data_IF_087226214313
#
_entry.id   IF_087226214313
#
_cell.length_a   1.000
_cell.length_b   1.000
_cell.length_c   1.000
_cell.angle_alpha   90.00
_cell.angle_beta   90.00
_cell.angle_gamma   90.00
#
_symmetry.space_group_name_H-M   'P 1'
#
loop_
_entity.id
_entity.type
_entity.pdbx_description
1 polymer ?
#
# COMPACT_ATOMS: atom_id res chain seq x y z
N UNK A 1 8.26 -40.32 -5.49
CA UNK A 1 7.10 -40.16 -4.88
C UNK A 1 6.70 -38.51 -4.87
N UNK A 2 5.71 -38.27 -6.06
CA UNK A 2 5.48 -36.82 -6.60
C UNK A 2 4.64 -36.42 -5.44
N UNK A 3 5.12 -35.12 -4.91
CA UNK A 3 4.30 -34.23 -4.16
C UNK A 3 3.37 -33.60 -4.82
N UNK A 4 2.26 -33.49 -4.08
CA UNK A 4 0.91 -33.45 -4.91
C UNK A 4 1.48 -31.73 -4.10
N UNK A 5 1.83 -30.73 -5.35
CA UNK A 5 1.89 -29.79 -4.69
C UNK A 5 0.97 -28.84 -4.51
N UNK A 6 0.09 -28.59 -3.42
CA UNK A 6 -0.95 -27.82 -3.23
C UNK A 6 -0.96 -26.83 -3.81
N UNK A 7 -2.34 -25.99 -4.24
CA UNK A 7 -2.58 -24.90 -5.05
C UNK A 7 -2.00 -23.74 -3.85
N UNK A 8 -1.69 -22.80 -3.78
CA UNK A 8 -1.71 -21.62 -3.27
C UNK A 8 -3.10 -21.70 -2.46
N UNK A 9 -3.96 -21.80 -2.88
CA UNK A 9 -5.58 -21.39 -2.00
C UNK A 9 -5.29 -22.36 -1.02
N UNK A 10 -5.18 -24.01 -1.63
CA UNK A 10 -5.03 -24.39 0.10
C UNK A 10 -4.34 -24.57 0.66
N UNK A 11 -2.77 -23.88 1.25
CA UNK A 11 -2.20 -23.54 2.05
C UNK A 11 -2.31 -22.43 2.73
N UNK A 12 -3.01 -21.21 2.07
CA UNK A 12 -3.27 -19.86 2.27
C UNK A 12 -4.51 -19.44 2.63
N UNK A 13 -5.69 -20.71 2.50
CA UNK A 13 -7.23 -20.71 2.35
C UNK A 13 -7.86 -19.67 3.72
N UNK A 14 -9.02 -19.80 3.59
CA UNK A 14 -10.02 -18.92 4.73
C UNK A 14 -9.86 -19.37 5.79
N UNK A 15 -9.94 -21.20 5.56
CA UNK A 15 -9.81 -22.08 7.08
C UNK A 15 -8.42 -22.18 8.09
N UNK A 16 -7.42 -21.39 7.40
CA UNK A 16 -6.49 -21.19 8.08
C UNK A 16 -6.49 -20.03 9.00
N UNK A 17 -5.58 -19.94 10.21
CA UNK A 17 -5.59 -18.82 11.27
C UNK A 17 -4.95 -17.58 10.57
N UNK A 18 -4.45 -18.62 9.41
CA UNK A 18 -3.67 -17.34 8.83
C UNK A 18 -4.71 -16.26 7.90
N UNK A 19 -5.71 -17.19 7.08
CA UNK A 19 -6.41 -16.53 6.32
C UNK A 19 -7.55 -15.37 6.65
N UNK A 20 -7.82 -15.71 8.57
CA UNK A 20 -8.85 -14.72 9.27
C UNK A 20 -8.00 -13.41 9.27
N UNK A 21 -6.44 -13.55 9.88
CA UNK A 21 -5.93 -11.95 9.75
C UNK A 21 -6.03 -11.67 8.61
N UNK A 22 -5.50 -12.43 7.41
CA UNK A 22 -5.88 -11.66 6.13
C UNK A 22 -7.02 -10.54 6.32
N UNK A 23 -8.36 -11.61 6.20
CA UNK A 23 -9.27 -10.86 6.29
C UNK A 23 -9.86 -9.67 6.59
N UNK A 24 -9.14 -9.53 7.70
CA UNK A 24 -9.24 -8.36 9.03
C UNK A 24 -7.95 -7.30 8.17
N UNK A 25 -7.16 -7.63 7.98
CA UNK A 25 -6.20 -6.64 7.44
C UNK A 25 -6.93 -6.12 5.81
N UNK A 26 -7.30 -7.16 4.81
CA UNK A 26 -7.47 -6.75 4.10
C UNK A 26 -8.91 -5.46 4.45
N UNK A 27 -9.70 -5.54 5.62
CA UNK A 27 -10.44 -4.60 5.55
C UNK A 27 -10.14 -3.29 6.22
N UNK A 28 -8.73 -3.03 6.61
CA UNK A 28 -7.67 -2.17 6.92
C UNK A 28 -7.90 -1.31 5.92
N UNK A 29 -6.77 -2.46 4.96
CA UNK A 29 -6.02 -2.01 3.86
C UNK A 29 -6.99 -1.09 2.89
N UNK A 30 -8.15 -1.70 2.61
CA UNK A 30 -9.67 -1.08 2.30
C UNK A 30 -9.80 -0.05 2.20
N UNK A 31 -9.81 0.53 3.47
CA UNK A 31 -9.98 2.01 3.95
C UNK A 31 -8.39 2.85 3.95
N UNK A 32 -8.82 4.17 3.41
CA UNK A 32 -7.70 4.97 3.00
C UNK A 32 -7.23 5.21 3.74
N UNK A 33 -7.80 5.77 4.84
CA UNK A 33 -7.58 6.86 5.71
C UNK A 33 -6.53 5.48 7.27
N UNK A 34 -7.14 5.00 7.01
CA UNK A 34 -6.61 3.71 8.21
C UNK A 34 -5.05 3.33 7.42
N UNK A 35 -5.14 2.76 6.26
CA UNK A 35 -3.97 2.01 5.61
C UNK A 35 -3.06 3.45 5.78
N UNK A 36 -3.15 4.35 5.26
CA UNK A 36 -2.05 5.73 5.60
C UNK A 36 -1.85 6.02 6.75
N UNK A 37 -2.67 5.62 7.69
CA UNK A 37 -2.30 6.26 9.14
C UNK A 37 -1.55 4.93 10.45
N UNK A 38 -1.56 3.58 9.28
CA UNK A 38 -1.17 2.56 10.32
C UNK A 38 0.11 1.96 9.44
N UNK A 39 0.29 2.47 8.47
CA UNK A 39 1.37 1.68 7.15
C UNK A 39 0.97 0.19 7.72
N UNK A 40 0.08 -0.53 7.23
CA UNK A 40 -0.09 -1.63 7.04
C UNK A 40 0.76 -2.13 5.43
N UNK A 41 1.74 -3.02 6.18
CA UNK A 41 2.22 -4.44 5.41
C UNK A 41 0.60 -4.69 3.80
N UNK A 42 1.72 -4.71 2.54
CA UNK A 42 0.88 -4.47 1.45
C UNK A 42 1.48 -4.86 0.84
N UNK A 43 1.24 -5.23 -0.76
CA UNK A 43 1.90 -5.54 -2.15
C UNK A 43 1.85 -4.21 -2.76
N UNK A 44 2.76 -3.58 -3.52
CA UNK A 44 2.34 -2.42 -3.94
C UNK A 44 3.49 -2.72 -5.44
N UNK A 45 2.59 -2.71 -6.47
CA UNK A 45 3.23 -3.01 -8.24
C UNK A 45 3.63 -1.63 -8.17
N UNK A 46 4.63 -1.61 -9.08
CA UNK A 46 5.94 -0.50 -9.75
C UNK A 46 6.31 -1.33 -11.19
N UNK A 47 6.41 -0.13 -12.16
CA UNK A 47 6.77 -0.23 -13.13
C UNK A 47 6.30 0.68 -14.35
N UNK A 48 7.79 0.69 -15.44
CA UNK A 48 6.50 1.80 -16.78
C UNK A 48 6.11 0.90 -17.20
N UNK A 49 5.58 2.18 -17.89
CA UNK A 49 4.32 1.58 -19.02
C UNK A 49 4.59 0.29 -19.73
N UNK A 50 4.06 -0.25 -20.68
CA UNK A 50 3.83 -1.87 -20.93
C UNK A 50 4.88 -2.83 -20.69
N UNK A 51 5.18 -2.71 -19.16
CA UNK A 51 5.77 -3.58 -18.59
C UNK A 51 5.40 -4.92 -18.50
N UNK A 52 4.18 -5.15 -19.19
CA UNK A 52 2.84 -6.45 -18.72
C UNK A 52 2.39 -6.18 -17.31
N UNK A 53 2.60 -5.43 -16.71
CA UNK A 53 1.97 -5.10 -14.84
C UNK A 53 0.33 -5.46 -14.68
N UNK A 54 -0.18 -4.68 -15.85
CA UNK A 54 -1.55 -5.55 -15.90
C UNK A 54 -1.89 -6.81 -16.12
N UNK A 55 -0.75 -7.29 -17.43
CA UNK A 55 -1.19 -8.78 -17.62
C UNK A 55 -0.45 -9.65 -16.71
N UNK A 56 0.36 -9.56 -15.63
CA UNK A 56 0.60 -10.20 -14.58
C UNK A 56 -0.22 -10.25 -13.97
N UNK A 57 -1.24 -9.13 -13.55
CA UNK A 57 -1.99 -9.31 -12.14
C UNK A 57 -3.34 -9.55 -12.94
N UNK A 58 -3.90 -9.74 -13.55
CA UNK A 58 -4.82 -10.57 -14.71
C UNK A 58 -4.69 -11.98 -14.57
N UNK A 59 -2.97 -12.51 -14.65
CA UNK A 59 -2.51 -13.85 -14.60
C UNK A 59 -3.05 -13.95 -13.00
N UNK A 60 -2.46 -13.28 -12.18
CA UNK A 60 -2.30 -13.76 -10.81
C UNK A 60 -4.12 -13.95 -10.06
N UNK A 61 -5.16 -12.99 -10.87
CA UNK A 61 -6.46 -13.21 -10.17
C UNK A 61 -6.50 -14.61 -10.79
N UNK A 62 -5.89 -14.91 -12.24
CA UNK A 62 -6.27 -16.40 -12.90
C UNK A 62 -7.65 -16.03 -13.74
N UNK A 63 -7.67 -14.40 -14.08
CA UNK A 63 -9.11 -14.27 -14.92
C UNK A 63 -8.82 -12.68 -15.48
N UNK A 64 -9.06 -12.06 -17.18
CA UNK A 64 -8.41 -11.01 -17.60
C UNK A 64 -9.61 -9.84 -17.22
N UNK A 65 -9.77 -9.62 -16.01
CA UNK A 65 -10.73 -9.03 -15.14
C UNK A 65 -10.54 -7.13 -15.30
N UNK A 66 -8.90 -7.08 -15.28
CA UNK A 66 -8.13 -5.43 -15.72
C UNK A 66 -8.47 -5.27 -16.69
N UNK A 67 -9.06 -3.98 -17.23
CA UNK A 67 -9.24 -3.37 -18.20
C UNK A 67 -7.93 -3.44 -19.27
N UNK A 68 -7.85 -3.75 -20.58
CA UNK A 68 -6.45 -3.80 -21.12
C UNK A 68 -6.97 -3.75 -22.61
N UNK A 69 -6.59 -2.95 -23.46
CA UNK A 69 -7.05 -2.62 -25.06
C UNK A 69 -7.26 -3.99 -25.06
N UNK A 70 -8.70 -4.43 -25.67
CA UNK A 70 -8.72 -5.04 -26.67
C UNK A 70 -8.90 -4.87 -27.70
N UNK A 71 -7.86 -4.98 -28.99
CA UNK A 71 -8.18 -5.07 -30.28
C UNK A 71 -7.20 -5.61 -31.35
N UNK A 72 -6.10 -5.59 -30.62
CA UNK A 72 -4.79 -5.41 -31.03
C UNK A 72 -3.68 -6.36 -30.87
N UNK A 73 -2.87 -7.49 -31.40
CA UNK A 73 -2.20 -8.35 -31.00
C UNK A 73 -1.48 -8.35 -29.63
N UNK A 74 -0.77 -8.98 -29.17
CA UNK A 74 0.06 -9.08 -27.30
C UNK A 74 1.32 -7.97 -27.67
N UNK A 75 1.43 -7.70 -28.45
CA UNK A 75 2.19 -6.39 -28.10
C UNK A 75 1.74 -4.82 -28.19
N UNK A 76 0.75 -5.10 -28.43
CA UNK A 76 -0.14 -3.46 -28.29
C UNK A 76 -1.08 -3.58 -27.31
N UNK A 77 -1.18 -4.38 -26.46
CA UNK A 77 -1.79 -4.36 -25.18
C UNK A 77 -1.32 -3.10 -24.04
N UNK A 78 -1.87 -2.09 -24.17
CA UNK A 78 -1.57 -1.11 -23.63
C UNK A 78 -2.66 -0.98 -22.13
N UNK A 79 -1.88 -1.20 -20.90
CA UNK A 79 -2.56 -0.57 -19.63
C UNK A 79 -3.75 0.88 -19.65
N UNK A 80 -4.57 1.03 -19.39
CA UNK A 80 -5.73 1.81 -19.10
C UNK A 80 -5.25 3.03 -17.69
N UNK A 81 -4.65 2.02 -16.67
CA UNK A 81 -4.92 2.55 -14.91
C UNK A 81 -3.93 4.01 -14.97
N UNK A 82 -4.89 4.91 -15.05
CA UNK A 82 -4.68 6.36 -14.58
C UNK A 82 -4.61 6.62 -13.09
N UNK A 83 -5.33 5.72 -12.33
CA UNK A 83 -5.36 5.95 -11.03
C UNK A 83 -5.02 4.51 -10.59
N UNK A 84 -4.59 4.86 -9.06
CA UNK A 84 -4.23 3.50 -7.65
C UNK A 84 -5.32 2.55 -8.02
N UNK A 85 -5.26 1.28 -7.80
CA UNK A 85 -6.02 0.60 -7.71
C UNK A 85 -6.01 -0.12 -6.58
N UNK A 86 -6.66 -0.47 -5.75
CA UNK A 86 -6.26 -1.14 -4.49
C UNK A 86 -6.97 -2.53 -4.98
N UNK A 87 -6.44 -3.71 -5.20
CA UNK A 87 -7.08 -4.57 -6.09
C UNK A 87 -7.27 -5.31 -4.49
N UNK A 88 -8.20 -5.95 -4.16
CA UNK A 88 -8.55 -6.92 -2.95
C UNK A 88 -9.37 -8.21 -3.39
N UNK A 89 -8.60 -9.03 -3.36
CA UNK A 89 -9.00 -10.61 -3.81
C UNK A 89 -9.27 -11.55 -2.63
N UNK A 90 -10.41 -11.96 -2.37
CA UNK A 90 -11.09 -12.72 -1.75
C UNK A 90 -11.45 -14.03 -1.92
N UNK A 91 -11.38 -15.31 -1.60
CA UNK A 91 -11.70 -16.38 -1.64
C UNK A 91 -13.41 -15.97 -0.95
N UNK A 92 -14.20 -16.32 -2.08
CA UNK A 92 -15.80 -17.36 -1.50
C UNK A 92 -16.66 -17.83 -2.03
N UNK A 93 -17.44 -18.20 -1.86
CA UNK A 93 -18.49 -18.78 -2.24
C UNK A 93 -18.87 -18.53 -3.84
N UNK A 94 -19.26 -17.40 -4.20
CA UNK A 94 -19.75 -16.87 -5.24
C UNK A 94 -18.69 -15.62 -5.86
N UNK A 95 -18.83 -15.83 -6.94
CA UNK A 95 -18.40 -14.74 -7.66
C UNK A 95 -19.27 -13.04 -7.15
N UNK A 96 -18.20 -12.06 -7.31
CA UNK A 96 -19.10 -10.86 -7.09
C UNK A 96 -17.50 -9.84 -7.18
N UNK A 97 -17.82 -8.98 -7.83
CA UNK A 97 -17.50 -7.49 -8.05
C UNK A 97 -17.84 -6.19 -7.13
N UNK A 98 -16.63 -5.93 -6.02
CA UNK A 98 -17.50 -4.41 -6.08
C UNK A 98 -16.11 -3.45 -6.31
N UNK A 99 -16.92 -2.21 -6.29
CA UNK A 99 -15.78 -1.14 -6.66
C UNK A 99 -16.12 0.14 -5.57
N UNK A 100 -15.38 0.30 -5.40
CA UNK A 100 -15.58 1.83 -4.82
C UNK A 100 -14.51 3.05 -4.52
N UNK A 101 -14.59 4.14 -4.67
CA UNK A 101 -14.30 5.25 -4.14
C UNK A 101 -14.44 5.97 -2.53
N UNK A 102 -13.84 5.92 -1.90
CA UNK A 102 -14.20 6.71 -0.43
C UNK A 102 -14.10 8.52 -0.35
N UNK A 103 -13.21 8.90 -1.54
CA UNK A 103 -13.19 10.55 -1.95
C UNK A 103 -14.26 10.58 -2.45
N UNK A 104 -14.73 10.03 -3.64
CA UNK A 104 -15.98 10.41 -4.34
C UNK A 104 -16.94 9.23 -4.55
N UNK A 105 -17.95 9.78 -3.52
CA UNK A 105 -18.84 9.01 -2.78
C UNK A 105 -20.27 8.97 -4.04
N UNK A 106 -20.52 7.63 -4.14
CA UNK A 106 -22.14 7.22 -5.34
C UNK A 106 -21.09 7.13 -6.20
N UNK A 107 -19.57 6.77 -6.42
CA UNK A 107 -18.80 5.81 -7.40
C UNK A 107 -18.64 4.70 -7.05
N UNK A 108 -18.82 4.00 -8.04
CA UNK A 108 -18.43 2.59 -8.05
C UNK A 108 -19.96 1.75 -7.75
N UNK A 109 -19.84 0.63 -7.08
CA UNK A 109 -21.03 -0.24 -7.07
C UNK A 109 -21.10 -1.98 -7.15
N UNK A 110 -22.02 -2.85 -6.58
CA UNK A 110 -21.75 -4.15 -6.84
C UNK A 110 -21.90 -4.95 -7.92
N UNK A 111 -21.64 -5.92 -8.12
CA UNK A 111 -22.50 -6.97 -9.38
C UNK A 111 -22.17 -8.15 -8.89
N UNK A 112 -22.89 -9.15 -8.69
CA UNK A 112 -22.73 -10.69 -8.59
C UNK A 112 -22.81 -11.19 -9.82
N UNK A 113 -21.82 -12.27 -10.15
CA UNK A 113 -21.21 -13.24 -11.21
C UNK A 113 -21.10 -12.56 -12.59
N UNK A 114 -20.52 -11.42 -12.33
CA UNK A 114 -20.33 -10.53 -13.41
C UNK A 114 -19.37 -11.29 -14.62
N UNK A 115 -19.56 -10.48 -15.74
CA UNK A 115 -18.83 -10.91 -16.93
C UNK A 115 -17.55 -9.73 -16.96
N UNK A 116 -16.45 -10.23 -17.65
CA UNK A 116 -15.34 -9.00 -17.88
C UNK A 116 -15.89 -7.88 -18.35
N UNK A 117 -16.81 -8.28 -19.58
CA UNK A 117 -16.88 -6.37 -20.04
C UNK A 117 -17.82 -5.63 -19.11
N UNK A 118 -18.82 -6.63 -17.96
CA UNK A 118 -19.43 -5.05 -16.95
C UNK A 118 -18.17 -4.86 -15.92
N UNK A 119 -17.05 -5.52 -15.97
CA UNK A 119 -15.99 -5.00 -14.87
C UNK A 119 -15.55 -3.96 -15.46
N UNK A 120 -15.10 -3.66 -16.98
CA UNK A 120 -14.06 -3.14 -17.84
C UNK A 120 -15.10 -1.95 -17.93
N UNK A 121 -16.36 -1.94 -18.14
CA UNK A 121 -17.53 -1.01 -18.74
C UNK A 121 -17.32 0.30 -16.76
N UNK A 122 -17.34 -0.75 -15.59
CA UNK A 122 -17.22 -0.07 -14.79
C UNK A 122 -16.68 0.79 -14.40
N UNK A 123 -15.41 0.06 -14.64
CA UNK A 123 -13.97 1.04 -14.21
C UNK A 123 -13.67 2.06 -15.22
N UNK A 124 -13.93 2.18 -16.53
CA UNK A 124 -14.18 2.81 -17.54
C UNK A 124 -14.81 4.04 -17.19
N UNK A 125 -16.27 4.37 -16.44
CA UNK A 125 -17.26 4.50 -15.97
C UNK A 125 -16.79 5.38 -14.67
N UNK A 126 -15.70 4.44 -13.92
CA UNK A 126 -15.22 5.46 -12.53
C UNK A 126 -14.40 6.41 -12.99
N UNK A 127 -13.20 5.98 -14.32
CA UNK A 127 -12.43 6.73 -14.72
C UNK A 127 -12.58 8.36 -15.06
N UNK A 128 -14.11 7.97 -15.35
CA UNK A 128 -14.54 9.68 -15.92
C UNK A 128 -15.50 10.71 -15.01
N UNK A 129 -15.00 10.14 -13.82
CA UNK A 129 -15.55 10.83 -12.77
C UNK A 129 -14.58 11.09 -11.51
N UNK A 130 -12.92 10.79 -12.17
CA UNK A 130 -12.10 10.94 -10.74
C UNK A 130 -11.32 12.47 -11.29
N UNK A 131 -11.25 12.84 -10.09
CA UNK A 131 -10.24 14.20 -9.95
C UNK A 131 -9.17 13.95 -10.69
N UNK A 132 -8.77 14.70 -11.63
CA UNK A 132 -7.19 14.62 -12.60
C UNK A 132 -6.04 15.69 -12.23
N UNK A 133 -5.38 15.42 -11.76
CA UNK A 133 -4.36 16.42 -11.74
C UNK A 133 -3.80 17.00 -13.05
N UNK A 134 -3.53 18.38 -12.96
CA UNK A 134 -3.82 19.57 -13.91
C UNK A 134 -2.77 19.41 -15.35
N UNK A 135 -3.35 19.24 -16.39
CA UNK A 135 -2.51 18.90 -17.69
C UNK A 135 -2.34 17.59 -18.18
N UNK A 136 -3.11 16.53 -17.13
CA UNK A 136 -2.57 14.85 -16.98
C UNK A 136 -4.25 14.66 -17.50
N UNK A 137 -4.26 12.73 -17.85
CA UNK A 137 -5.25 12.14 -17.74
C UNK A 137 -5.09 10.88 -16.59
N UNK A 138 -4.00 11.73 -15.34
CA UNK A 138 -3.79 10.88 -13.71
C UNK A 138 -4.24 11.60 -12.88
N UNK A 139 -5.35 9.96 -11.76
CA UNK A 139 -5.64 10.87 -11.01
C UNK A 139 -4.93 10.32 -9.77
N UNK A 140 -4.48 10.78 -8.38
CA UNK A 140 -4.12 10.30 -7.13
C UNK A 140 -5.17 9.74 -6.43
N UNK A 141 -6.37 9.91 -6.56
CA UNK A 141 -6.97 9.19 -6.29
C UNK A 141 -7.44 7.43 -6.27
N UNK A 142 -7.05 6.87 -4.85
CA UNK A 142 -7.26 5.57 -5.23
C UNK A 142 -8.75 4.98 -5.13
N UNK A 143 -8.87 3.73 -6.04
CA UNK A 143 -10.40 3.08 -6.10
C UNK A 143 -9.59 1.62 -5.73
N UNK A 144 -10.74 1.20 -4.71
CA UNK A 144 -11.10 -0.30 -4.11
C UNK A 144 -11.34 -0.95 -5.33
N UNK A 145 -11.18 -2.08 -5.48
CA UNK A 145 -11.49 -2.59 -6.16
C UNK A 145 -12.02 -4.01 -5.70
N UNK A 146 -13.11 -4.80 -5.01
CA UNK A 146 -12.78 -5.98 -4.35
C UNK A 146 -13.30 -7.05 -5.34
N UNK A 147 -12.60 -8.57 -5.75
CA UNK A 147 -13.26 -9.58 -6.20
C UNK A 147 -13.14 -10.14 -5.55
N UNK A 148 -14.59 -11.05 -5.56
CA UNK A 148 -14.60 -12.32 -4.39
C UNK A 148 -14.95 -13.82 -5.69
N UNK A 149 -14.26 -14.65 -5.45
CA UNK A 149 -14.48 -16.00 -6.23
C UNK A 149 -13.61 -17.12 -5.00
N UNK A 150 -14.05 -18.30 -6.01
CA UNK A 150 -13.83 -19.67 -5.08
C UNK A 150 -12.64 -19.93 -5.48
N UNK A 151 -12.06 -19.34 -6.59
CA UNK A 151 -10.69 -19.96 -7.51
C UNK A 151 -9.63 -19.00 -6.73
N UNK A 152 -10.20 -17.52 -6.31
CA UNK A 152 -9.44 -17.02 -5.97
C UNK A 152 -8.36 -17.05 -4.69
N UNK A 153 -7.02 -16.41 -4.47
CA UNK A 153 -6.57 -16.49 -3.44
C UNK A 153 -6.61 -15.10 -2.37
N UNK A 154 -7.01 -15.08 -1.28
CA UNK A 154 -6.92 -13.84 -0.46
C UNK A 154 -5.50 -13.03 -0.56
N UNK A 155 -5.84 -11.96 -1.69
CA UNK A 155 -4.44 -11.04 -1.13
C UNK A 155 -4.61 -9.89 -1.56
N UNK A 156 -4.24 -8.87 -0.91
CA UNK A 156 -4.56 -7.29 -1.32
C UNK A 156 -3.26 -7.06 -2.01
N UNK A 157 -3.40 -6.18 -3.49
CA UNK A 157 -1.96 -5.30 -4.09
C UNK A 157 -2.56 -3.86 -4.34
N UNK A 158 -2.03 -3.28 -4.54
CA UNK A 158 -1.49 -1.98 -5.09
C UNK A 158 -1.18 -1.78 -6.45
N UNK A 159 -2.30 -1.83 -7.28
CA UNK A 159 -1.28 -1.23 -8.92
C UNK A 159 -1.23 0.26 -9.00
N UNK A 160 -0.06 0.92 -8.73
CA UNK A 160 -0.05 2.24 -9.28
C UNK A 160 -0.12 2.58 -10.83
N UNK A 161 -0.71 3.60 -11.43
CA UNK A 161 -0.50 3.99 -12.73
C UNK A 161 1.23 3.67 -13.69
N UNK A 162 1.24 2.93 -14.30
CA UNK A 162 2.60 2.82 -15.08
C UNK A 162 3.39 4.05 -14.70
N UNK A 163 4.95 4.09 -14.65
CA UNK A 163 5.16 5.44 -14.70
C UNK A 163 6.07 5.46 -16.01
N UNK A 164 5.68 6.64 -16.33
CA UNK A 164 6.03 7.36 -17.05
C UNK A 164 7.42 7.80 -17.37
N UNK A 165 8.48 6.95 -18.23
CA UNK A 165 9.76 7.63 -18.63
C UNK A 165 10.08 7.90 -19.70
N UNK A 166 8.88 8.39 -20.49
CA UNK A 166 9.11 8.82 -21.51
C UNK A 166 9.93 10.66 -21.91
N UNK A 167 10.62 10.77 -22.62
CA UNK A 167 11.43 12.44 -22.21
C UNK A 167 9.74 13.32 -23.17
N UNK A 168 8.62 12.64 -23.41
CA UNK A 168 7.60 13.64 -24.16
C UNK A 168 6.58 14.16 -23.68
N UNK A 169 6.66 13.78 -22.20
CA UNK A 169 5.38 14.31 -20.98
C UNK A 169 6.28 14.52 -19.53
N UNK A 170 7.26 15.78 -19.50
CA UNK A 170 7.73 15.82 -18.40
C UNK A 170 6.35 15.87 -17.01
N UNK A 171 5.67 15.96 -17.46
CA UNK A 171 4.60 16.52 -15.87
C UNK A 171 4.15 15.31 -15.79
N UNK A 172 3.72 14.39 -16.99
CA UNK A 172 2.99 13.15 -16.70
C UNK A 172 4.28 11.74 -15.95
N UNK A 173 5.70 12.33 -16.11
CA UNK A 173 6.67 11.65 -15.19
C UNK A 173 6.62 12.05 -13.98
N UNK A 174 7.15 13.61 -13.70
CA UNK A 174 6.72 13.88 -12.78
C UNK A 174 5.59 13.53 -11.55
N UNK A 175 4.34 13.55 -12.01
CA UNK A 175 3.16 13.16 -10.97
C UNK A 175 3.32 11.60 -11.63
N UNK A 176 3.49 11.22 -12.33
CA UNK A 176 3.52 9.50 -11.65
C UNK A 176 4.62 9.04 -10.92
N UNK A 177 5.90 9.54 -11.15
CA UNK A 177 7.04 9.19 -10.14
C UNK A 177 6.81 9.60 -8.96
N UNK A 178 5.84 11.22 -8.54
CA UNK A 178 5.55 11.17 -7.13
C UNK A 178 4.47 10.61 -6.61
N UNK A 179 3.71 10.03 -7.40
CA UNK A 179 2.29 9.00 -6.86
C UNK A 179 3.21 7.59 -6.65
N UNK A 180 4.14 7.37 -7.39
CA UNK A 180 5.09 5.69 -6.79
C UNK A 180 6.01 5.78 -5.41
N UNK A 181 6.68 7.33 -5.25
CA UNK A 181 6.86 7.61 -4.24
C UNK A 181 6.07 7.96 -3.19
N UNK A 182 5.50 8.58 -3.42
CA UNK A 182 4.25 8.61 -2.00
C UNK A 182 3.94 7.35 -1.39
N UNK A 183 3.70 6.22 -2.37
CA UNK A 183 3.24 5.11 -1.50
C UNK A 183 4.62 4.56 -1.49
N UNK A 184 5.69 3.99 -1.70
CA UNK A 184 6.87 3.76 -1.30
C UNK A 184 7.39 4.32 -0.32
N UNK A 185 7.47 5.45 0.06
CA UNK A 185 8.19 6.27 1.15
C UNK A 185 7.68 6.78 2.06
N UNK A 186 5.86 6.67 1.89
CA UNK A 186 5.24 6.73 2.97
C UNK A 186 4.87 5.66 4.25
N UNK A 187 4.83 4.32 3.03
CA UNK A 187 4.75 3.17 3.82
C UNK A 187 5.90 2.21 3.74
N UNK A 188 7.26 2.29 4.73
CA UNK A 188 7.93 1.68 4.80
C UNK A 188 7.94 0.22 4.95
N UNK A 189 6.82 -0.49 5.29
CA UNK A 189 6.14 -1.64 5.59
C UNK A 189 5.29 -2.27 4.41
N UNK A 190 5.69 -1.71 3.15
CA UNK A 190 5.28 -1.99 2.02
C UNK A 190 5.89 -3.03 1.47
N UNK A 191 5.68 -3.68 0.88
CA UNK A 191 6.45 -4.77 -0.48
C UNK A 191 6.24 -4.33 -1.25
N UNK A 192 7.46 -3.84 -2.12
CA UNK A 192 7.67 -3.36 -3.51
C UNK A 192 7.22 -4.71 -4.38
N UNK A 193 6.91 -4.58 -5.67
CA UNK A 193 7.11 -5.58 -6.71
C UNK A 193 7.33 -4.43 -8.22
N UNK A 194 8.38 -4.93 -8.21
CA UNK A 194 8.54 -4.24 -9.52
C UNK A 194 8.60 -4.79 -10.82
N UNK A 195 7.56 -4.52 -11.79
CA UNK A 195 7.55 -5.37 -12.67
C UNK A 195 8.49 -4.48 -14.51
N UNK A 196 9.40 -5.53 -14.24
CA UNK A 196 10.57 -5.21 -15.37
C UNK A 196 10.96 -6.07 -16.76
N UNK A 197 11.37 -5.63 -18.00
CA UNK A 197 11.31 -6.54 -18.82
C UNK A 197 12.86 -6.70 -18.47
N UNK A 198 13.16 -8.58 -18.85
CA UNK A 198 14.85 -9.30 -18.66
C UNK A 198 15.05 -7.82 -19.57
N UNK A 199 16.67 -7.67 -18.34
CA UNK A 199 17.76 -6.93 -19.50
C UNK A 199 18.63 -6.34 -18.19
N UNK A 200 19.67 -5.19 -18.47
CA UNK A 200 19.95 -4.54 -17.26
C UNK A 200 19.47 -3.86 -16.10
N UNK A 201 19.00 -4.24 -15.18
CA UNK A 201 18.22 -3.60 -13.96
C UNK A 201 19.03 -1.82 -14.33
N UNK A 202 20.28 -1.83 -13.98
CA UNK A 202 20.72 -0.74 -14.06
C UNK A 202 20.15 0.05 -14.97
N UNK A 203 19.71 -0.28 -16.05
CA UNK A 203 18.92 0.87 -17.19
C UNK A 203 17.46 0.87 -17.00
N UNK A 204 16.87 0.19 -15.74
CA UNK A 204 15.36 0.45 -15.65
C UNK A 204 14.89 1.50 -14.79
N UNK A 205 14.01 2.59 -15.48
CA UNK A 205 13.92 3.84 -14.49
C UNK A 205 12.78 3.46 -13.42
N UNK A 206 12.21 2.40 -13.40
CA UNK A 206 11.66 1.76 -12.07
C UNK A 206 12.35 0.98 -10.91
N UNK A 207 13.54 0.62 -11.48
CA UNK A 207 14.47 0.51 -11.00
C UNK A 207 14.75 1.05 -9.95
N UNK A 208 15.55 1.97 -10.94
CA UNK A 208 16.20 3.20 -10.59
C UNK A 208 15.73 4.29 -9.65
N UNK A 209 14.52 4.47 -9.82
CA UNK A 209 13.85 5.28 -8.93
C UNK A 209 13.41 4.96 -7.59
N UNK A 210 12.85 3.54 -7.42
CA UNK A 210 12.90 2.64 -5.67
C UNK A 210 14.32 2.67 -5.44
N UNK A 211 15.46 2.40 -5.91
CA UNK A 211 16.75 2.11 -5.46
C UNK A 211 17.36 3.74 -4.87
N UNK A 212 17.06 4.85 -5.93
CA UNK A 212 17.15 6.21 -5.36
C UNK A 212 16.65 6.94 -3.80
N UNK A 213 15.20 5.94 -3.89
CA UNK A 213 14.43 6.66 -2.45
C UNK A 213 14.11 5.78 -1.69
N UNK A 214 14.27 4.63 -1.61
CA UNK A 214 13.83 3.30 -0.58
C UNK A 214 14.87 2.93 -0.32
N UNK A 215 15.36 3.41 1.07
CA UNK A 215 16.60 2.96 1.62
C UNK A 215 16.95 1.55 1.64
N UNK A 216 15.57 0.97 2.22
CA UNK A 216 15.62 -0.26 2.38
C UNK A 216 15.26 -1.58 1.28
N UNK A 217 15.28 -1.10 0.15
CA UNK A 217 14.72 -1.41 -0.88
C UNK A 217 15.24 -2.75 -1.74
N UNK A 218 16.26 -3.40 -1.01
CA UNK A 218 17.16 -4.88 -1.07
C UNK A 218 16.26 -6.15 -0.30
N UNK A 219 15.61 -5.72 0.92
CA UNK A 219 14.97 -6.39 1.41
C UNK A 219 13.34 -6.54 1.25
N UNK A 220 12.76 -5.10 0.86
CA UNK A 220 11.28 -5.22 1.08
C UNK A 220 10.88 -5.25 -0.87
N UNK A 221 11.66 -5.88 -1.64
CA UNK A 221 11.34 -5.52 -3.13
C UNK A 221 11.80 -7.14 -3.90
N UNK A 222 10.76 -7.39 -4.59
CA UNK A 222 10.55 -8.33 -5.51
C UNK A 222 10.47 -7.37 -7.11
N UNK A 223 11.22 -8.36 -7.91
CA UNK A 223 11.60 -8.12 -9.17
C UNK A 223 10.88 -9.14 -10.62
N UNK A 224 9.99 -8.80 -10.49
CA UNK A 224 9.13 -9.45 -11.45
C UNK A 224 9.75 -9.66 -13.30
N UNK A 225 10.57 -10.36 -13.64
CA UNK A 225 11.71 -9.96 -14.51
C UNK A 225 10.69 -10.73 -15.62
N UNK A 226 10.05 -9.73 -16.94
CA UNK A 226 9.43 -10.02 -17.51
C UNK A 226 9.74 -10.42 -19.45
N UNK A 227 9.37 -11.48 -19.96
CA UNK A 227 9.24 -11.79 -21.45
C UNK A 227 10.95 -12.01 -21.77
N UNK A 228 11.35 -13.02 -20.45
CA UNK A 228 12.58 -13.77 -21.16
C UNK A 228 12.70 -14.00 -22.49
N UNK A 229 11.66 -14.71 -23.07
CA UNK A 229 11.36 -14.86 -24.42
C UNK A 229 11.94 -14.29 -26.01
N UNK A 230 12.08 -12.82 -25.45
CA UNK A 230 12.89 -11.68 -26.51
C UNK A 230 14.29 -12.02 -26.10
N UNK A 231 15.05 -12.38 -25.68
CA UNK A 231 16.35 -12.87 -25.51
C UNK A 231 16.50 -13.82 -26.62
N UNK A 232 17.81 -13.91 -27.30
CA UNK A 232 18.14 -15.20 -27.92
C UNK A 232 18.22 -16.20 -26.79
N UNK A 233 18.04 -17.67 -26.99
CA UNK A 233 18.15 -19.06 -26.53
C UNK A 233 19.63 -18.67 -25.96
N UNK A 234 20.93 -18.48 -26.02
CA UNK A 234 21.99 -18.36 -25.92
C UNK A 234 22.65 -17.13 -24.48
N UNK A 235 21.56 -15.93 -24.89
CA UNK A 235 21.70 -14.97 -23.92
C UNK A 235 21.49 -15.28 -22.29
N UNK A 236 22.37 -15.09 -21.56
CA UNK A 236 22.41 -15.34 -19.67
C UNK A 236 21.91 -14.11 -19.18
N UNK A 237 21.81 -13.14 -19.85
CA UNK A 237 21.63 -12.50 -19.00
C UNK A 237 20.24 -12.34 -17.78
N UNK A 238 19.36 -12.42 -18.55
CA UNK A 238 18.24 -13.07 -17.49
C UNK A 238 18.39 -14.12 -16.26
N UNK A 239 18.93 -15.32 -16.57
CA UNK A 239 19.85 -15.83 -15.67
C UNK A 239 20.52 -15.61 -14.37
N UNK A 240 21.48 -14.64 -14.71
CA UNK A 240 22.40 -13.86 -14.22
C UNK A 240 21.89 -12.70 -13.32
N UNK A 241 20.91 -12.06 -13.91
CA UNK A 241 19.99 -11.17 -12.90
C UNK A 241 19.18 -12.16 -11.89
N UNK A 242 18.77 -13.39 -12.33
CA UNK A 242 17.18 -13.82 -11.43
C UNK A 242 18.29 -14.92 -10.21
N UNK A 243 19.55 -14.75 -10.85
CA UNK A 243 20.61 -15.41 -9.42
C UNK A 243 21.81 -14.53 -8.54
N UNK A 244 21.17 -13.06 -8.91
CA UNK A 244 21.26 -12.05 -8.23
C UNK A 244 23.36 -11.80 -8.29
N UNK A 245 23.81 -12.04 -9.51
CA UNK A 245 24.74 -11.98 -10.59
C UNK A 245 25.09 -10.76 -11.61
N UNK A 246 24.39 -9.77 -11.33
CA UNK A 246 24.43 -8.31 -11.67
C UNK A 246 24.96 -7.59 -10.87
N UNK A 247 25.31 -6.23 -11.86
CA UNK A 247 25.50 -4.94 -10.62
C UNK A 247 24.41 -4.16 -10.17
N UNK A 248 23.20 -4.62 -10.21
CA UNK A 248 22.15 -4.62 -9.33
C UNK A 248 21.96 -5.82 -8.47
N UNK A 249 21.54 -5.70 -7.30
CA UNK A 249 21.02 -7.03 -6.33
C UNK A 249 20.14 -6.76 -5.23
N UNK A 250 19.56 -8.17 -5.38
CA UNK A 250 18.35 -7.86 -3.78
C UNK A 250 18.62 -9.13 -2.75
N UNK A 251 17.82 -9.15 -1.71
CA UNK A 251 17.96 -10.56 -1.06
C UNK A 251 17.31 -11.63 -2.29
N UNK A 252 17.82 -12.81 -1.60
CA UNK A 252 18.19 -13.80 -2.39
C UNK A 252 16.70 -14.54 -2.82
N UNK A 253 16.22 -14.68 -3.95
CA UNK A 253 15.33 -15.50 -4.72
C UNK A 253 13.98 -14.48 -4.18
N UNK A 254 14.28 -13.17 -4.61
CA UNK A 254 13.91 -12.03 -4.63
C UNK A 254 13.43 -11.59 -6.92
N UNK A 255 14.35 -12.06 -7.43
CA UNK A 255 13.89 -11.77 -8.81
C UNK A 255 13.47 -12.94 -9.83
N UNK A 256 12.10 -12.83 -9.93
CA UNK A 256 11.58 -13.94 -10.42
C UNK A 256 11.38 -13.60 -12.19
N UNK A 257 11.83 -14.27 -13.21
CA UNK A 257 11.39 -14.47 -14.26
C UNK A 257 9.77 -15.26 -14.59
N UNK A 258 9.36 -14.17 -15.38
CA UNK A 258 8.05 -14.70 -16.04
C UNK A 258 7.65 -14.56 -17.38
N UNK A 259 7.38 -15.68 -18.04
CA UNK A 259 6.82 -15.44 -19.24
C UNK A 259 5.34 -15.77 -19.53
N UNK A 260 4.57 -14.69 -20.41
CA UNK A 260 3.69 -14.46 -20.56
C UNK A 260 3.19 -15.02 -21.80
N UNK A 261 2.20 -14.89 -22.55
CA UNK A 261 1.74 -14.98 -24.06
C UNK A 261 2.59 -14.25 -25.23
N UNK A 262 3.71 -14.45 -26.03
CA UNK A 262 4.56 -14.18 -26.95
C UNK A 262 4.25 -13.94 -28.84
N UNK A 263 3.29 -14.35 -28.54
CA UNK A 263 2.22 -14.57 -30.00
C UNK A 263 3.01 -15.62 -31.23
N UNK A 264 4.05 -16.26 -30.62
CA UNK A 264 4.83 -17.44 -31.43
C UNK A 264 3.70 -18.92 -31.67
N UNK A 265 2.85 -19.30 -30.82
CA UNK A 265 1.51 -20.15 -30.71
C UNK A 265 0.44 -19.52 -31.25
N UNK A 266 0.14 -19.84 -32.29
CA UNK A 266 -1.28 -19.52 -32.94
C UNK A 266 -2.57 -19.68 -32.03
N UNK A 267 -2.54 -20.77 -30.86
CA UNK A 267 -3.25 -21.04 -30.31
C UNK A 267 -3.24 -20.29 -28.73
N UNK A 268 -2.50 -19.61 -28.68
CA UNK A 268 -2.38 -18.69 -27.29
C UNK A 268 -3.22 -17.91 -26.48
N UNK A 269 -4.01 -17.20 -28.28
CA UNK A 269 -5.23 -16.16 -28.29
C UNK A 269 -6.38 -17.30 -27.55
N UNK A 270 -6.77 -18.40 -27.09
CA UNK A 270 -7.27 -18.95 -26.65
C UNK A 270 -7.01 -19.65 -25.16
N UNK A 271 -6.00 -19.67 -24.71
CA UNK A 271 -5.45 -19.86 -23.55
C UNK A 271 -5.74 -19.20 -22.42
N UNK A 272 -6.26 -19.74 -21.74
CA UNK A 272 -6.67 -18.83 -20.25
C UNK A 272 -5.47 -18.09 -19.11
N UNK A 273 -5.60 -18.29 -17.81
CA UNK A 273 -4.56 -18.18 -17.34
C UNK A 273 -3.94 -19.14 -16.79
N UNK A 274 -4.77 -20.32 -16.55
CA UNK A 274 -4.23 -21.60 -16.34
C UNK A 274 -3.52 -22.57 -17.40
N UNK A 275 -3.98 -21.67 -18.66
CA UNK A 275 -3.05 -22.58 -19.75
C UNK A 275 -1.73 -21.92 -19.73
N UNK A 276 -1.90 -21.00 -19.36
CA UNK A 276 -0.61 -19.83 -19.60
C UNK A 276 0.75 -20.17 -18.62
N UNK A 277 0.01 -20.91 -17.23
CA UNK A 277 0.31 -20.92 -16.35
C UNK A 277 1.34 -22.60 -16.51
N UNK A 278 0.57 -23.45 -17.07
CA UNK A 278 1.55 -24.64 -17.60
C UNK A 278 2.35 -24.73 -18.68
N UNK A 279 2.05 -23.69 -19.44
CA UNK A 279 2.76 -23.71 -20.69
C UNK A 279 3.83 -22.74 -20.54
N UNK A 280 3.95 -21.85 -19.89
CA UNK A 280 5.32 -21.12 -18.52
C UNK A 280 5.67 -21.93 -18.23
N UNK A 281 5.24 -22.79 -17.33
CA UNK A 281 6.16 -24.11 -16.40
C UNK A 281 6.66 -24.91 -17.33
N UNK A 282 6.03 -25.63 -18.76
CA UNK A 282 6.95 -26.41 -19.80
C UNK A 282 8.18 -25.92 -20.40
N UNK A 283 7.63 -24.64 -20.64
CA UNK A 283 8.95 -23.83 -21.67
C UNK A 283 10.23 -23.61 -20.81
N UNK A 284 9.91 -22.71 -19.30
CA UNK A 284 11.17 -23.12 -18.41
C UNK A 284 11.92 -24.08 -18.14
N UNK A 285 10.97 -25.47 -17.89
CA UNK A 285 11.74 -26.55 -17.50
C UNK A 285 12.33 -26.97 -18.84
N UNK A 286 12.21 -26.72 -20.15
CA UNK A 286 12.84 -26.93 -21.91
C UNK A 286 14.07 -26.27 -21.88
N UNK A 287 14.08 -24.76 -21.50
CA UNK A 287 14.71 -23.76 -21.97
C UNK A 287 16.09 -23.95 -21.22
N UNK A 288 17.29 -23.76 -22.65
CA UNK A 288 18.71 -24.03 -21.72
C UNK A 288 19.25 -23.34 -20.72
N UNK A 289 18.89 -21.99 -20.80
CA UNK A 289 19.53 -20.75 -19.53
C UNK A 289 18.81 -21.02 -18.47
N UNK A 290 17.44 -21.44 -18.39
CA UNK A 290 16.48 -21.51 -17.35
C UNK A 290 16.10 -22.42 -16.57
N UNK A 291 16.77 -23.63 -17.30
CA UNK A 291 15.73 -24.90 -16.54
C UNK A 291 16.62 -25.44 -15.41
N UNK A 292 18.07 -25.30 -15.04
CA UNK A 292 18.41 -25.23 -13.92
C UNK A 292 18.09 -23.99 -12.66
N UNK A 293 17.01 -23.14 -12.98
CA UNK A 293 16.64 -22.12 -11.92
C UNK A 293 15.22 -22.18 -12.07
N UNK A 294 14.44 -23.09 -12.31
CA UNK A 294 13.24 -23.34 -12.04
C UNK A 294 12.70 -22.47 -10.78
N UNK A 295 13.34 -22.78 -9.53
CA UNK A 295 13.06 -22.63 -8.13
C UNK A 295 13.22 -20.59 -8.10
N UNK A 296 13.41 -20.06 -9.30
CA UNK A 296 12.83 -18.50 -9.21
C UNK A 296 12.38 -18.12 -10.90
N UNK A 297 11.34 -19.27 -11.12
CA UNK A 297 11.06 -19.11 -12.68
C UNK A 297 9.58 -19.43 -12.29
N UNK A 298 8.69 -18.72 -13.19
CA UNK A 298 6.98 -18.85 -13.01
C UNK A 298 6.11 -18.19 -12.10
N UNK A 299 4.80 -17.96 -12.42
CA UNK A 299 3.67 -17.17 -11.79
C UNK A 299 3.80 -17.63 -10.40
N UNK A 300 3.89 -19.35 -10.46
CA UNK A 300 3.80 -19.45 -8.65
C UNK A 300 4.86 -19.19 -8.02
N UNK A 301 6.13 -19.04 -8.44
CA UNK A 301 6.93 -19.08 -7.57
C UNK A 301 6.98 -17.58 -7.06
N UNK A 302 6.20 -16.74 -7.99
CA UNK A 302 5.56 -14.93 -7.57
C UNK A 302 4.77 -14.83 -6.67
N UNK A 303 3.99 -15.50 -7.05
CA UNK A 303 2.77 -15.60 -5.78
C UNK A 303 3.14 -16.45 -4.53
N UNK A 304 4.21 -17.41 -4.28
CA UNK A 304 4.66 -18.14 -3.24
C UNK A 304 5.92 -16.77 -2.31
N UNK A 305 6.62 -16.48 -3.20
CA UNK A 305 7.80 -15.13 -2.52
C UNK A 305 6.72 -13.92 -2.28
N UNK A 306 5.77 -13.31 -2.80
CA UNK A 306 4.87 -12.51 -2.81
C UNK A 306 4.01 -12.90 -1.09
N UNK A 307 3.94 -13.81 -1.01
CA UNK A 307 2.79 -14.10 0.01
C UNK A 307 3.60 -14.44 1.44
N UNK A 308 4.64 -15.24 1.01
CA UNK A 308 5.43 -15.39 2.11
C UNK A 308 6.43 -14.06 2.57
N UNK A 309 6.60 -13.34 2.29
CA UNK A 309 7.11 -11.87 2.34
C UNK A 309 6.00 -10.99 3.04
N UNK A 310 4.97 -10.72 2.77
CA UNK A 310 3.84 -10.32 3.62
C UNK A 310 3.47 -11.19 4.50
N UNK A 311 3.26 -12.18 4.45
CA UNK A 311 3.04 -12.76 6.14
C UNK A 311 4.25 -12.69 7.25
N UNK A 312 6.18 -12.90 6.47
CA UNK A 312 6.39 -12.38 7.32
C UNK A 312 6.70 -11.27 8.15
N UNK A 313 6.37 -10.10 7.04
CA UNK A 313 6.20 -8.78 7.42
C UNK A 313 5.04 -8.57 8.17
N UNK A 314 4.23 -8.75 8.25
CA UNK A 314 2.79 -9.22 8.89
C UNK A 314 2.85 -9.51 10.31
N UNK A 315 3.91 -10.81 10.66
CA UNK A 315 3.88 -11.36 11.77
C UNK A 315 4.64 -10.43 12.81
N UNK A 316 6.05 -9.64 11.93
CA UNK A 316 6.78 -8.54 12.56
C UNK A 316 5.61 -7.41 13.27
N UNK A 317 5.34 -6.99 12.17
CA UNK A 317 4.73 -5.07 11.92
C UNK A 317 3.33 -5.28 13.16
N UNK A 318 2.15 -6.30 12.48
CA UNK A 318 1.61 -6.69 12.70
C UNK A 318 1.08 -6.32 14.80
N UNK A 319 2.08 -7.10 15.48
CA UNK A 319 1.79 -6.51 17.27
C UNK A 319 2.70 -5.27 17.32
N UNK A 320 3.23 -4.94 16.92
CA UNK A 320 3.26 -3.41 16.87
C UNK A 320 2.20 -2.12 16.25
N UNK A 321 2.02 -2.60 15.52
CA UNK A 321 0.88 -1.79 14.73
C UNK A 321 -0.54 -2.24 16.12
N UNK A 322 -0.91 -3.25 16.52
CA UNK A 322 -1.82 -3.33 17.38
C UNK A 322 -1.81 -2.57 18.76
N UNK A 323 -0.06 -1.93 19.44
CA UNK A 323 0.10 -1.29 20.48
C UNK A 323 0.05 -0.13 19.88
N UNK A 324 0.15 0.17 19.14
CA UNK A 324 0.28 1.55 18.28
C UNK A 324 -1.12 2.27 18.34
N UNK A 325 -2.07 1.39 17.60
CA UNK A 325 -3.71 1.38 17.93
C UNK A 325 -4.09 1.71 19.45
N UNK A 326 -4.13 0.79 20.50
CA UNK A 326 -4.29 0.54 21.81
C UNK A 326 -3.86 1.90 22.39
N UNK A 327 -2.26 2.41 22.12
CA UNK A 327 -2.16 3.69 22.62
C UNK A 327 -2.67 5.01 21.90
N UNK A 328 -3.10 5.18 20.39
CA UNK A 328 -3.54 6.07 20.17
C UNK A 328 -5.29 6.35 20.75
N UNK A 329 -6.05 5.13 20.41
CA UNK A 329 -7.15 4.94 21.57
C UNK A 329 -7.08 5.59 22.54
N UNK A 330 -6.25 5.23 23.29
CA UNK A 330 -5.68 5.79 24.92
C UNK A 330 -6.01 7.35 24.95
N UNK A 331 -4.67 7.52 23.84
CA UNK A 331 -5.16 9.24 23.89
C UNK A 331 -6.28 10.02 23.27
N UNK A 332 -6.73 9.67 21.86
CA UNK A 332 -8.19 10.06 21.83
C UNK A 332 -9.28 10.29 22.62
N UNK A 333 -9.52 8.97 24.00
CA UNK A 333 -10.17 8.76 24.83
C UNK A 333 -9.61 9.38 26.10
N UNK A 334 -8.52 9.88 26.36
CA UNK A 334 -8.04 11.15 26.83
C UNK A 334 -8.70 12.39 26.55
N UNK A 335 -8.47 12.79 25.16
CA UNK A 335 -8.84 13.90 24.58
C UNK A 335 -10.31 13.99 24.52
N UNK A 336 -11.10 12.82 24.35
CA UNK A 336 -12.34 13.35 24.18
C UNK A 336 -13.39 13.14 25.43
N UNK A 337 -12.11 12.85 26.77
CA UNK A 337 -13.30 13.15 27.98
C UNK A 337 -12.69 14.31 28.38
N UNK A 338 -11.76 14.90 28.28
CA UNK A 338 -11.28 16.35 28.21
C UNK A 338 -12.05 17.71 27.72
N UNK A 339 -12.98 17.18 26.12
CA UNK A 339 -13.68 17.85 25.57
C UNK A 339 -15.17 17.70 26.41
N UNK A 340 -15.75 16.28 26.18
CA UNK A 340 -16.83 16.28 27.57
C UNK A 340 -16.58 17.03 28.86
N UNK A 341 -15.39 16.85 29.38
CA UNK A 341 -15.41 18.46 30.42
C UNK A 341 -15.71 19.19 30.40
N UNK A 342 -15.72 19.56 29.20
CA UNK A 342 -15.98 21.21 28.15
C UNK A 342 -16.84 21.53 27.26
N UNK A 343 -18.20 20.38 28.10
CA UNK A 343 -19.31 21.20 27.04
C UNK A 343 -20.20 21.29 28.19
N UNK A 344 -20.83 22.56 27.44
CA UNK A 344 -21.08 23.76 28.12
C UNK A 344 -22.82 22.99 27.91
N UNK A 345 -23.49 22.80 29.16
CA UNK A 345 -24.86 21.99 29.14
C UNK A 345 -25.98 22.73 28.87
N UNK A 346 -27.20 22.17 28.27
CA UNK A 346 -28.27 23.17 27.79
C UNK A 346 -28.98 23.68 28.75
N UNK A 347 -28.92 22.66 30.15
CA UNK A 347 -29.21 23.17 31.40
C UNK A 347 -28.96 24.40 31.92
N UNK A 348 -29.93 25.50 32.74
CA UNK A 348 -29.36 26.55 33.04
C UNK A 348 -28.66 26.15 34.51
N UNK A 349 -28.90 24.98 35.30
CA UNK A 349 -28.31 24.54 36.13
C UNK A 349 -26.91 23.71 35.79
N UNK A 350 -26.91 23.05 34.70
CA UNK A 350 -25.61 22.15 34.32
C UNK A 350 -24.76 23.65 33.87
N UNK A 351 -25.09 24.73 33.23
CA UNK A 351 -24.53 26.27 33.13
C UNK A 351 -24.06 26.56 34.16
N UNK A 352 -24.72 26.34 34.83
CA UNK A 352 -24.31 26.89 36.26
C UNK A 352 -22.96 26.12 37.45
N UNK A 353 -23.36 24.85 36.88
CA UNK A 353 -22.02 23.75 37.17
C UNK A 353 -21.18 24.03 36.81
N UNK A 354 -21.16 24.31 34.97
CA UNK A 354 -19.47 24.04 34.44
C UNK A 354 -19.47 25.52 35.07
N UNK A 355 -19.73 26.85 34.92
CA UNK A 355 -19.17 27.95 35.43
C UNK A 355 -18.57 27.68 36.73
N UNK A 356 -19.21 27.28 38.09
CA UNK A 356 -18.58 27.18 39.31
C UNK A 356 -17.36 26.25 39.60
N UNK A 357 -17.18 24.92 38.26
CA UNK A 357 -15.74 24.24 38.20
C UNK A 357 -15.13 25.30 37.48
N UNK A 358 -15.50 26.58 35.74
CA UNK A 358 -14.22 27.06 35.65
C UNK A 358 -13.66 27.85 37.07
N UNK A 359 -14.42 28.43 37.80
CA UNK A 359 -14.03 29.50 38.71
C UNK A 359 -13.33 28.53 39.74
N UNK A 360 -13.95 27.42 40.66
CA UNK A 360 -12.97 27.14 41.51
C UNK A 360 -11.45 26.70 41.04
N UNK A 361 -11.46 26.32 39.36
CA UNK A 361 -10.04 25.65 38.89
C UNK A 361 -9.27 27.29 38.68
N UNK A 362 -9.54 27.59 38.36
CA UNK A 362 -9.34 29.61 38.45
C UNK A 362 -9.01 29.82 39.50
N UNK A 363 -9.41 29.66 40.30
CA UNK A 363 -9.21 29.92 41.90
C UNK A 363 -7.72 29.38 42.52
N UNK A 364 -8.11 27.94 42.35
CA UNK A 364 -6.84 26.84 42.76
C UNK A 364 -5.45 27.52 41.56
N UNK A 365 -6.04 27.48 40.76
CA UNK A 365 -4.30 27.76 39.68
C UNK A 365 -3.52 28.96 40.01
N UNK A 366 -4.73 29.78 40.33
CA UNK A 366 -4.33 31.21 40.73
C UNK A 366 -3.47 31.42 42.55
N UNK A 367 -4.43 30.21 43.06
CA UNK A 367 -3.51 29.82 44.94
C UNK A 367 -2.06 29.57 44.32
N UNK A 368 -1.98 28.76 43.54
CA UNK A 368 -0.53 27.60 43.02
C UNK A 368 0.26 28.82 42.70
N UNK A 369 -0.08 29.50 41.50
CA UNK A 369 0.89 30.98 40.78
C UNK A 369 0.98 31.49 41.86
N UNK A 370 0.55 32.35 42.27
CA UNK A 370 0.62 33.22 43.77
C UNK A 370 1.05 32.55 45.12
N UNK A 371 1.52 31.32 45.81
CA UNK A 371 1.10 31.12 46.76
C UNK A 371 2.43 29.35 46.79
N UNK A 372 1.95 29.14 45.96
CA UNK A 372 2.60 27.45 46.30
C UNK A 372 3.53 26.94 44.91
N UNK A 373 4.26 27.91 44.36
CA UNK A 373 5.45 27.96 43.52
C UNK A 373 6.66 28.06 44.02
N UNK A 374 6.95 27.45 45.10
CA UNK A 374 8.12 27.57 45.42
C UNK A 374 9.47 26.57 44.81
N UNK A 375 8.86 25.90 43.84
CA UNK A 375 10.01 24.91 43.58
C UNK A 375 10.26 24.97 41.79
N UNK A 376 9.88 26.40 41.04
CA UNK A 376 10.28 26.98 40.02
C UNK A 376 10.26 28.18 39.79
N UNK A 377 11.77 28.30 40.09
CA UNK A 377 12.86 29.37 39.94
C UNK A 377 11.66 30.39 38.82
N UNK A 378 11.07 31.62 39.44
CA UNK A 378 11.19 32.88 38.35
C UNK A 378 9.93 33.64 38.30
N UNK A 379 8.82 33.58 38.34
CA UNK A 379 8.09 34.24 37.66
C UNK A 379 6.52 34.78 38.39
N UNK A 380 6.28 34.00 39.32
CA UNK A 380 5.04 34.25 40.44
C UNK A 380 4.78 35.09 41.59
N UNK A 381 4.84 34.19 42.41
CA UNK A 381 4.68 34.28 44.38
C UNK A 381 6.14 34.83 44.65
N UNK A 382 7.34 34.14 44.05
CA UNK A 382 8.54 35.04 44.70
C UNK A 382 9.06 36.83 44.47
N UNK A 383 8.77 37.16 43.11
CA UNK A 383 8.47 38.29 42.38
C UNK A 383 7.45 39.35 43.62
N UNK A 384 6.16 38.75 43.59
CA UNK A 384 4.87 39.57 44.55
C UNK A 384 5.79 39.50 46.38
N UNK A 385 6.21 38.74 46.84
CA UNK A 385 6.91 38.23 47.91
C UNK A 385 7.70 39.21 47.99
N UNK A 386 9.00 39.56 46.90
CA UNK A 386 9.88 40.44 47.13
C UNK A 386 9.37 42.02 46.85
N UNK A 387 8.79 42.14 45.88
CA UNK A 387 8.01 43.32 45.94
C UNK A 387 7.11 44.04 47.53
N UNK A 388 6.62 43.21 48.22
CA UNK A 388 6.10 42.67 49.24
C UNK A 388 6.95 43.75 50.52
N UNK A 389 8.23 42.61 50.39
CA UNK A 389 9.18 42.99 51.48
C UNK A 389 10.06 44.14 51.41
N UNK A 390 10.52 44.57 49.78
CA UNK A 390 11.07 45.62 49.40
C UNK A 390 9.82 47.27 49.86
N UNK A 391 8.71 46.97 49.53
CA UNK A 391 7.64 47.77 50.50
C UNK A 391 7.99 48.10 51.62
N UNK A 392 7.56 46.78 52.09
CA UNK A 392 7.90 46.93 53.69
C UNK A 392 9.01 47.68 54.11
N UNK A 393 10.24 47.27 54.00
CA UNK A 393 11.38 47.85 54.20
C UNK A 393 11.45 49.57 53.80
N UNK A 394 10.82 49.64 52.69
CA UNK A 394 10.75 51.11 51.94
C UNK A 394 10.14 52.45 53.18
N UNK A 395 8.50 51.29 53.38
CA UNK A 395 8.01 52.03 53.95
C UNK A 395 8.36 52.43 56.00
N UNK A 396 8.68 50.93 56.40
CA UNK A 396 9.43 51.32 57.64
C UNK A 396 10.62 51.46 58.14
N UNK A 397 11.79 51.84 56.80
CA UNK A 397 12.91 52.79 57.21
C UNK A 397 12.60 54.49 57.24
N UNK A 398 11.41 54.70 56.53
CA UNK A 398 11.12 56.17 56.75
C UNK A 398 10.57 56.47 57.61
N UNK A 399 10.05 55.60 58.60
CA UNK A 399 9.17 56.39 60.01
C UNK A 399 10.89 55.70 61.38
N UNK A 400 11.88 55.75 60.70
CA UNK A 400 12.80 55.42 61.96
C UNK A 400 13.90 57.10 61.46
N UNK A 401 13.85 58.00 61.13
CA UNK A 401 14.49 59.18 61.42
C UNK A 401 13.49 60.59 61.58
#
# INVERSE_FOLDING_TARGET
>A
MSGVVEAPVTKYGRSSEFGVVLDFIQTMISNDTLRQAFNIPHLVMVGRQNMAKTTLINRLIGRYLLPMRRNETANTLQARTTYPIILNLRNGEKRAVEVKCDKVPGIGGAVDDPTDDVVENFLNQVTGHLPKEEGTPISKTPVNVTLTGPELTTLTLVDLPGAHFANDDPRMNHVTQSLVLEYIEKNTNSIIVIVSEVGDPTGDSAINLVMQKAADFRSRTICALTKPDKLRDFDDMGKRVAMNESSFTLEDNRFILLRGKDGTDPNEKDWDAEMTRIKEKEWFGRHKQYKDIQHVCGIDRLMDTMISLLAEKMITEIPILVRQMKQRKTEVDEELKGLEDSEVPESSEGKGGVAMKLKNNLIKELNKLLFNNTFDMEEGGEKVRHLFNSYHEAVFKVRGQ
#
